data_IF_254378888854
#
_entry.id   IF_254378888854
#
_cell.length_a   1.000
_cell.length_b   1.000
_cell.length_c   1.000
_cell.angle_alpha   90.00
_cell.angle_beta   90.00
_cell.angle_gamma   90.00
#
_symmetry.space_group_name_H-M   'P 1'
#
loop_
_entity.id
_entity.type
_entity.pdbx_description
1 polymer ?
#
# COMPACT_ATOMS: atom_id res chain seq x y z
N UNK A 1 -4.03 -3.68 11.61
CA UNK A 1 -4.27 -3.59 12.35
C UNK A 1 -5.77 -4.62 12.76
N UNK A 2 -6.76 -4.10 11.72
CA UNK A 2 -7.92 -5.63 12.01
C UNK A 2 -8.21 -6.09 10.71
N UNK A 3 -9.08 -7.03 10.61
CA UNK A 3 -9.75 -7.73 9.31
C UNK A 3 -10.64 -6.95 8.90
N UNK A 4 -11.39 -6.07 9.76
CA UNK A 4 -12.47 -5.21 9.24
C UNK A 4 -12.07 -3.82 9.79
N UNK A 5 -13.17 -2.62 8.99
CA UNK A 5 -13.08 -1.48 9.29
C UNK A 5 -13.80 -1.64 11.31
N UNK A 6 -14.89 -2.33 11.24
CA UNK A 6 -15.80 -2.64 12.45
C UNK A 6 -14.51 -2.80 13.71
N UNK A 7 -13.09 -3.33 13.71
CA UNK A 7 -12.11 -3.91 14.54
C UNK A 7 -11.43 -3.08 14.60
N UNK A 8 -10.77 -2.13 13.74
CA UNK A 8 -10.02 -1.17 13.63
C UNK A 8 -10.84 0.46 14.30
N UNK A 9 -12.33 0.43 14.33
CA UNK A 9 -13.00 1.28 15.41
C UNK A 9 -13.28 0.95 16.47
N UNK A 10 -13.07 0.04 16.77
CA UNK A 10 -13.28 -0.82 17.95
C UNK A 10 -11.83 -0.44 19.23
N UNK A 11 -10.76 -0.88 18.62
CA UNK A 11 -9.65 -0.87 19.18
C UNK A 11 -9.37 0.58 19.02
N UNK A 12 -9.48 1.46 17.87
CA UNK A 12 -9.55 3.02 18.46
C UNK A 12 -10.30 4.01 18.71
N UNK A 13 -11.34 3.69 19.55
CA UNK A 13 -12.03 3.60 20.32
C UNK A 13 -11.77 3.61 21.75
N UNK A 14 -11.33 1.95 22.07
CA UNK A 14 -10.56 2.11 23.60
C UNK A 14 -9.49 2.30 23.63
N UNK A 15 -8.84 2.69 22.73
CA UNK A 15 -7.34 3.60 23.25
C UNK A 15 -7.71 5.34 23.15
N UNK A 16 -8.74 5.34 22.57
CA UNK A 16 -8.61 6.79 23.22
C UNK A 16 -9.28 7.12 24.14
N UNK A 17 -10.57 6.19 24.57
CA UNK A 17 -11.29 5.84 26.14
C UNK A 17 -10.52 6.20 27.12
N UNK A 18 -9.09 5.44 26.98
CA UNK A 18 -7.60 5.34 28.01
C UNK A 18 -6.88 6.28 27.55
N UNK A 19 -7.25 7.14 26.61
CA UNK A 19 -5.66 8.09 26.32
C UNK A 19 -4.29 7.10 26.33
N UNK A 20 -4.36 6.10 25.72
CA UNK A 20 -3.57 5.25 25.54
C UNK A 20 -2.89 4.94 24.05
N UNK A 21 -1.82 5.39 23.70
CA UNK A 21 -1.12 5.06 22.35
C UNK A 21 -1.59 3.61 21.87
N UNK A 22 -1.79 4.35 20.51
CA UNK A 22 -1.83 3.02 19.55
C UNK A 22 -1.86 3.36 18.20
N UNK A 23 -0.64 2.81 17.49
CA UNK A 23 -0.42 3.04 16.11
C UNK A 23 -0.60 1.61 15.69
N UNK A 24 -1.19 1.31 14.12
CA UNK A 24 -0.80 0.72 12.81
C UNK A 24 0.59 0.43 12.69
N UNK A 25 0.93 -0.67 12.61
CA UNK A 25 2.38 -1.35 12.13
C UNK A 25 2.63 -1.07 10.56
N UNK A 26 2.82 0.23 10.12
CA UNK A 26 2.93 0.28 8.73
C UNK A 26 4.17 1.01 9.09
N UNK A 27 5.00 0.20 8.78
CA UNK A 27 6.67 0.22 8.60
C UNK A 27 7.47 0.80 7.43
N UNK A 28 6.85 0.67 6.35
CA UNK A 28 6.95 1.31 5.36
C UNK A 28 6.82 2.73 5.14
N UNK A 29 6.18 3.60 6.12
CA UNK A 29 6.28 4.83 6.00
C UNK A 29 7.46 5.37 7.09
N UNK A 30 8.26 4.44 7.88
CA UNK A 30 9.24 5.34 8.60
C UNK A 30 10.56 5.00 7.77
N UNK A 31 10.49 4.52 6.42
CA UNK A 31 11.68 4.15 6.06
C UNK A 31 12.44 5.56 5.47
N UNK A 32 13.61 5.72 5.32
CA UNK A 32 14.22 7.14 4.45
C UNK A 32 14.19 7.45 3.33
N UNK A 33 13.49 6.70 2.34
CA UNK A 33 13.03 6.80 1.14
C UNK A 33 11.56 7.14 1.20
N UNK A 34 11.09 6.92 2.23
CA UNK A 34 9.55 7.28 2.03
C UNK A 34 9.41 8.51 2.91
N UNK A 35 10.30 8.96 3.91
CA UNK A 35 10.65 10.11 4.13
C UNK A 35 10.92 11.54 3.21
N UNK A 36 11.92 11.07 2.65
CA UNK A 36 12.46 11.63 1.69
C UNK A 36 11.76 12.37 0.27
N UNK A 37 10.49 10.89 0.20
CA UNK A 37 9.61 11.24 -0.94
C UNK A 37 8.79 12.98 0.06
N UNK A 38 8.10 11.99 1.24
CA UNK A 38 7.33 13.08 1.87
C UNK A 38 7.77 14.61 1.64
N UNK A 39 9.00 14.82 2.14
CA UNK A 39 10.04 16.45 1.56
C UNK A 39 9.53 16.84 1.02
N UNK A 40 9.90 15.66 -0.39
CA UNK A 40 9.80 16.01 -1.75
C UNK A 40 8.42 16.47 -2.45
N UNK A 41 7.64 15.86 -1.59
CA UNK A 41 6.00 16.32 -2.05
C UNK A 41 5.37 17.57 -1.16
N UNK A 42 5.97 18.70 -0.06
CA UNK A 42 5.79 19.28 0.66
C UNK A 42 6.59 20.64 0.20
N UNK A 43 7.94 20.44 -0.55
CA UNK A 43 8.10 21.50 -1.07
C UNK A 43 7.44 21.62 -2.83
N UNK A 44 6.69 20.97 -2.83
CA UNK A 44 6.17 21.26 -4.42
C UNK A 44 6.69 20.90 -5.75
N UNK A 45 7.77 20.19 -5.70
CA UNK A 45 9.07 19.54 -6.77
C UNK A 45 8.48 18.94 -7.55
N UNK A 46 7.58 18.05 -7.53
CA UNK A 46 6.73 17.69 -8.29
C UNK A 46 5.59 18.70 -9.08
N UNK A 47 5.47 19.83 -8.62
CA UNK A 47 4.24 20.71 -8.90
C UNK A 47 2.80 20.13 -8.61
N UNK A 48 1.87 20.26 -9.14
CA UNK A 48 0.57 19.96 -9.36
C UNK A 48 0.30 18.45 -9.36
N UNK A 49 0.44 17.68 -8.34
CA UNK A 49 -0.21 16.41 -8.15
C UNK A 49 -0.99 15.98 -9.40
N UNK A 50 -1.02 14.46 -9.99
CA UNK A 50 -2.04 14.19 -10.92
C UNK A 50 -2.92 12.83 -10.85
N UNK A 51 -1.38 11.71 -10.75
CA UNK A 51 -1.66 10.47 -10.36
C UNK A 51 -0.55 9.79 -9.80
N UNK A 52 -1.36 8.57 -8.40
CA UNK A 52 -0.12 7.88 -8.20
C UNK A 52 -0.44 6.36 -8.57
N UNK A 53 0.53 5.35 -8.39
CA UNK A 53 0.21 4.25 -8.56
C UNK A 53 1.44 3.24 -7.55
N UNK A 54 0.81 2.34 -7.34
CA UNK A 54 1.62 1.42 -6.68
C UNK A 54 1.34 -0.37 -7.13
N UNK A 55 2.31 -0.79 -7.26
CA UNK A 55 2.02 -2.52 -7.44
C UNK A 55 3.00 -3.40 -6.50
N UNK A 56 1.96 -4.42 -6.15
CA UNK A 56 2.87 -5.40 -4.95
C UNK A 56 2.38 -6.65 -5.55
N UNK A 57 2.54 -7.50 -6.27
CA UNK A 57 2.16 -9.02 -6.81
C UNK A 57 3.76 -9.92 -6.60
N UNK A 58 3.15 -11.28 -5.89
CA UNK A 58 4.91 -12.07 -5.83
C UNK A 58 3.66 -13.25 -5.79
N UNK A 59 4.46 -14.37 -6.59
CA UNK A 59 3.44 -15.79 -6.08
C UNK A 59 4.11 -16.34 -4.87
N UNK A 60 2.65 -16.25 -3.84
CA UNK A 60 2.33 -16.61 -2.56
C UNK A 60 1.80 -17.50 -2.53
N UNK A 61 1.39 -18.67 -3.45
CA UNK A 61 0.66 -19.58 -3.26
C UNK A 61 1.45 -20.86 -2.70
N UNK A 62 2.47 -20.87 -2.30
CA UNK A 62 3.27 -21.94 -1.17
C UNK A 62 3.50 -21.24 0.02
N UNK A 63 2.89 -19.96 0.37
CA UNK A 63 3.24 -19.56 1.54
C UNK A 63 1.98 -19.79 2.59
N UNK A 64 1.65 -20.66 3.11
CA UNK A 64 0.13 -21.14 3.18
C UNK A 64 -0.38 -20.15 4.06
N UNK A 65 -0.28 -19.31 5.30
CA UNK A 65 -0.58 -18.50 5.64
C UNK A 65 -1.66 -17.22 4.62
N UNK A 66 -0.73 -17.48 3.28
CA UNK A 66 -0.89 -15.73 2.23
C UNK A 66 -2.49 -16.28 1.60
N UNK A 67 -2.68 -17.85 1.53
CA UNK A 67 -4.13 -18.26 0.71
C UNK A 67 -4.69 -18.55 1.79
N UNK A 68 -4.74 -18.91 2.95
CA UNK A 68 -5.72 -19.21 4.07
C UNK A 68 -6.86 -18.35 4.13
N UNK A 69 -8.10 -18.33 3.96
CA UNK A 69 -9.23 -17.86 4.45
C UNK A 69 -9.99 -17.79 6.09
N UNK A 70 -9.25 -18.76 6.26
CA UNK A 70 -9.34 -19.02 7.82
C UNK A 70 -8.44 -18.09 8.86
N UNK A 71 -7.38 -17.63 7.95
CA UNK A 71 -6.58 -16.07 8.90
C UNK A 71 -6.72 -15.01 8.12
N UNK A 72 -7.50 -14.84 6.99
CA UNK A 72 -8.25 -13.61 6.71
C UNK A 72 -6.91 -13.11 5.67
N UNK A 73 -6.19 -13.99 4.50
CA UNK A 73 -5.48 -13.99 3.29
C UNK A 73 -5.42 -13.17 2.38
N UNK A 74 -4.53 -13.40 1.21
CA UNK A 74 -5.46 -13.33 -0.05
C UNK A 74 -4.79 -11.58 -0.28
N UNK A 75 -4.60 -10.85 -1.77
CA UNK A 75 -3.79 -10.23 -2.00
C UNK A 75 -4.10 -8.82 -1.53
N UNK A 76 -5.19 -8.48 -1.24
CA UNK A 76 -5.54 -7.03 -0.35
C UNK A 76 -5.19 -7.06 1.10
N UNK A 77 -5.17 -8.18 1.74
CA UNK A 77 -4.87 -8.03 3.66
C UNK A 77 -3.54 -8.10 3.50
N UNK A 78 -2.67 -9.01 2.55
CA UNK A 78 -1.01 -9.23 2.58
C UNK A 78 -0.17 -8.22 1.96
N UNK A 79 -0.67 -7.49 0.70
CA UNK A 79 0.16 -7.01 0.25
C UNK A 79 -0.62 -5.54 -0.22
N UNK A 80 -2.18 -5.78 -0.36
CA UNK A 80 -2.65 -4.61 -1.18
C UNK A 80 -2.63 -3.32 0.02
N UNK A 81 -2.21 -3.48 1.02
CA UNK A 81 -2.11 -2.83 2.17
C UNK A 81 -0.84 -1.71 2.09
N UNK A 82 -0.26 -2.33 1.87
CA UNK A 82 0.91 -1.33 1.36
C UNK A 82 0.83 -0.35 0.25
N UNK A 83 -0.31 -0.42 -1.08
CA UNK A 83 -0.39 -0.02 -2.41
C UNK A 83 -1.76 0.75 -1.59
N UNK A 84 -2.65 0.83 -0.57
CA UNK A 84 -3.32 2.02 -0.40
C UNK A 84 -2.95 2.88 0.37
N UNK A 85 -1.76 2.24 1.14
CA UNK A 85 -1.59 3.27 2.85
C UNK A 85 -0.21 4.22 1.43
N UNK A 86 0.36 3.81 0.90
CA UNK A 86 0.90 4.65 -0.15
C UNK A 86 0.11 5.70 -1.15
N UNK A 87 -0.72 5.04 -1.78
CA UNK A 87 -1.55 6.11 -2.01
C UNK A 87 -2.52 7.29 -1.46
N UNK A 88 -2.64 6.90 -0.76
CA UNK A 88 -3.13 7.82 0.71
C UNK A 88 -1.78 8.76 1.48
N UNK A 89 -0.57 8.22 1.49
CA UNK A 89 -0.03 9.38 1.97
C UNK A 89 0.25 10.39 1.14
N UNK A 90 0.60 9.72 -0.36
CA UNK A 90 1.10 10.77 -0.99
C UNK A 90 -0.32 11.78 -1.25
N UNK A 91 -1.57 11.53 -1.34
CA UNK A 91 -2.68 12.40 -1.71
C UNK A 91 -3.26 13.00 0.12
N UNK A 92 -2.32 13.26 1.00
CA UNK A 92 -1.84 13.86 2.58
C UNK A 92 -3.26 13.00 3.18
N UNK A 93 -3.32 12.14 3.13
CA UNK A 93 -4.34 10.98 3.47
C UNK A 93 -6.42 11.48 3.42
N UNK A 94 -6.58 12.02 2.65
CA UNK A 94 -7.68 12.17 2.23
C UNK A 94 -8.82 11.42 2.40
N UNK A 95 -10.18 11.43 2.44
CA UNK A 95 -10.81 10.29 1.75
C UNK A 95 -11.10 10.54 0.38
N UNK A 96 -10.99 9.42 -0.51
CA UNK A 96 -11.16 9.01 -1.65
C UNK A 96 -12.99 9.29 -2.10
N UNK A 97 -13.27 10.07 -3.47
CA UNK A 97 -14.98 10.21 -3.10
C UNK A 97 -15.39 9.09 -3.94
N UNK A 98 -14.54 8.29 -4.70
CA UNK A 98 -15.14 7.18 -5.56
C UNK A 98 -14.31 6.16 -5.76
N UNK A 99 -14.56 4.98 -5.67
CA UNK A 99 -13.93 3.93 -5.78
C UNK A 99 -14.13 2.61 -6.88
N UNK A 100 -13.35 2.19 -7.79
CA UNK A 100 -13.99 1.11 -8.87
C UNK A 100 -12.72 -0.10 -8.95
N UNK A 101 -13.11 -1.04 -8.64
CA UNK A 101 -12.37 -2.23 -8.35
C UNK A 101 -12.47 -3.77 -9.48
N UNK A 102 -11.60 -3.80 -9.85
CA UNK A 102 -11.72 -5.57 -10.76
C UNK A 102 -10.68 -6.27 -9.98
N UNK A 103 -11.50 -7.69 -9.96
CA UNK A 103 -10.21 -8.83 -9.51
C UNK A 103 -11.33 -9.93 -9.73
N UNK A 104 -10.11 -11.11 -9.25
CA UNK A 104 -10.70 -12.45 -9.44
C UNK A 104 -10.00 -13.23 -8.12
N UNK A 105 -10.58 -14.07 -7.76
CA UNK A 105 -10.84 -14.94 -6.39
C UNK A 105 -9.87 -16.12 -6.40
N UNK A 106 -8.85 -16.52 -5.57
CA UNK A 106 -8.33 -17.76 -6.05
C UNK A 106 -9.17 -19.15 -5.30
N UNK A 107 -8.33 -20.17 -5.79
CA UNK A 107 -9.59 -21.06 -5.23
C UNK A 107 -9.27 -21.84 -3.76
N UNK A 108 -8.99 -20.99 -3.26
CA UNK A 108 -8.79 -20.84 -2.03
C UNK A 108 -9.36 -20.53 -0.74
N UNK A 109 -10.61 -19.51 -1.45
CA UNK A 109 -11.84 -18.50 -1.10
C UNK A 109 -11.56 -17.00 -0.49
N UNK A 110 -9.80 -16.51 -0.85
CA UNK A 110 -9.13 -15.10 -0.57
C UNK A 110 -9.00 -14.87 -1.85
N UNK A 111 -8.94 -13.24 -2.06
CA UNK A 111 -8.37 -12.69 -3.37
C UNK A 111 -7.32 -13.48 -3.81
N UNK A 112 -7.22 -13.57 -5.61
CA UNK A 112 -5.97 -13.76 -5.92
C UNK A 112 -5.33 -12.24 -6.41
N UNK A 113 -5.73 -11.55 -7.46
CA UNK A 113 -5.24 -10.61 -8.20
C UNK A 113 -6.52 -9.50 -8.10
N UNK A 114 -6.23 -8.25 -7.14
CA UNK A 114 -7.37 -6.88 -7.65
C UNK A 114 -6.68 -5.73 -8.09
N UNK A 115 -7.58 -5.11 -8.76
CA UNK A 115 -7.31 -3.77 -9.14
C UNK A 115 -7.94 -2.81 -9.00
N UNK A 116 -7.45 -1.55 -8.39
CA UNK A 116 -8.67 -0.47 -7.89
C UNK A 116 -8.00 0.84 -8.32
N UNK A 117 -8.99 1.63 -8.49
CA UNK A 117 -8.69 3.00 -8.62
C UNK A 117 -9.34 3.55 -8.17
N UNK A 118 -9.04 4.62 -7.33
CA UNK A 118 -9.45 5.56 -6.67
C UNK A 118 -8.97 6.86 -6.94
N UNK A 119 -10.30 7.65 -6.89
CA UNK A 119 -11.06 9.25 -6.99
C UNK A 119 -10.49 10.04 -5.47
N UNK A 120 -9.55 10.77 -5.73
CA UNK A 120 -9.46 12.02 -4.33
C UNK A 120 -9.77 13.47 -5.10
N UNK A 121 -10.00 13.96 -4.05
CA UNK A 121 -10.47 15.71 -4.20
C UNK A 121 -9.60 16.33 -5.09
N UNK A 122 -9.81 17.05 -5.38
CA UNK A 122 -9.10 18.14 -6.60
C UNK A 122 -8.44 17.49 -7.88
N UNK A 123 -9.28 16.38 -8.39
CA UNK A 123 -9.51 16.07 -9.52
C UNK A 123 -8.02 14.92 -9.62
N UNK A 124 -7.66 14.69 -8.57
CA UNK A 124 -6.06 13.75 -8.88
C UNK A 124 -6.98 12.00 -8.38
N UNK A 125 -6.13 11.03 -8.73
CA UNK A 125 -6.38 9.73 -9.16
C UNK A 125 -5.32 8.87 -8.34
N UNK A 126 -5.43 7.80 -7.74
CA UNK A 126 -4.60 6.79 -7.43
C UNK A 126 -4.85 5.16 -8.19
N UNK A 127 -4.05 4.22 -8.41
CA UNK A 127 -4.71 3.44 -8.86
C UNK A 127 -3.47 1.86 -8.26
N UNK A 128 -4.25 1.39 -7.99
CA UNK A 128 -2.90 -0.04 -7.95
C UNK A 128 -3.17 -1.35 -8.23
N UNK A 129 -2.61 -2.26 -8.39
CA UNK A 129 -2.82 -3.78 -8.31
C UNK A 129 -2.06 -4.29 -7.40
N UNK A 130 -2.86 -5.79 -6.82
CA UNK A 130 -2.24 -6.19 -6.01
C UNK A 130 -2.55 -7.83 -6.53
N UNK A 131 -1.52 -8.35 -6.31
CA UNK A 131 -1.53 -10.06 -6.47
C UNK A 131 -0.68 -11.30 -5.62
N UNK A 132 -1.04 -12.64 -5.35
CA UNK A 132 -0.74 -13.51 -4.82
C UNK A 132 -0.46 -14.75 -5.70
N UNK A 133 -0.50 -13.88 -7.05
CA UNK A 133 -0.20 -15.06 -7.78
C UNK A 133 0.62 -14.66 -9.21
N UNK A 134 0.76 -13.74 -9.20
CA UNK A 134 1.61 -13.07 -10.51
C UNK A 134 2.70 -11.77 -9.70
N UNK A 135 3.64 -12.25 -10.23
CA UNK A 135 4.61 -11.34 -10.48
C UNK A 135 4.84 -9.85 -10.73
N UNK A 136 4.69 -8.65 -10.25
CA UNK A 136 4.05 -7.51 -10.54
C UNK A 136 5.83 -6.88 -10.40
N UNK A 137 5.61 -5.30 -11.15
CA UNK A 137 7.11 -4.45 -10.82
C UNK A 137 7.09 -4.53 -9.47
N UNK A 138 6.55 -4.14 -8.56
CA UNK A 138 6.70 -4.20 -7.08
C UNK A 138 7.34 -2.74 -7.05
N UNK A 139 6.67 -1.62 -7.41
CA UNK A 139 6.84 -0.05 -7.62
C UNK A 139 5.45 0.64 -7.12
N UNK A 140 5.83 1.89 -6.31
CA UNK A 140 5.42 2.96 -5.91
C UNK A 140 5.81 4.41 -6.64
N UNK A 141 5.10 5.01 -7.42
CA UNK A 141 5.33 6.36 -8.08
C UNK A 141 4.13 7.48 -7.60
N UNK A 142 4.24 8.50 -7.87
CA UNK A 142 3.51 9.45 -7.49
C UNK A 142 4.05 10.34 -9.02
N UNK A 143 3.27 11.23 -9.80
CA UNK A 143 3.38 12.43 -10.91
C UNK A 143 2.79 13.26 -10.73
N UNK A 144 3.25 14.58 -11.16
CA UNK A 144 2.74 16.14 -11.26
C UNK A 144 3.32 16.71 -12.22
N UNK A 145 2.98 18.09 -12.38
CA UNK A 145 3.29 18.79 -14.05
C UNK A 145 4.77 18.86 -13.81
N UNK A 146 5.38 18.70 -12.63
CA UNK A 146 7.20 19.39 -12.78
C UNK A 146 7.38 18.02 -12.84
N UNK A 147 6.94 16.79 -12.69
CA UNK A 147 7.84 15.53 -12.38
C UNK A 147 6.90 14.06 -12.03
N UNK A 148 7.97 13.39 -11.82
CA UNK A 148 7.55 12.08 -10.96
C UNK A 148 8.91 11.51 -10.00
N UNK A 149 8.04 11.22 -9.19
CA UNK A 149 8.90 10.29 -8.13
C UNK A 149 8.30 8.98 -7.76
N UNK A 150 9.71 7.72 -7.33
CA UNK A 150 9.43 6.91 -7.74
C UNK A 150 9.90 6.09 -6.31
N UNK A 151 9.48 5.39 -5.19
CA UNK A 151 10.06 4.76 -4.87
C UNK A 151 9.97 3.07 -5.51
N UNK A 152 11.71 2.78 -5.70
CA UNK A 152 12.42 1.46 -5.94
C UNK A 152 12.14 0.00 -5.23
N UNK A 153 12.25 -0.93 -5.27
CA UNK A 153 12.61 -2.27 -4.65
C UNK A 153 13.95 -1.71 -4.62
N UNK A 154 14.99 -1.78 -3.56
CA UNK A 154 16.11 -1.65 -3.32
C UNK A 154 16.65 -3.49 -4.00
N UNK A 155 17.34 -3.16 -5.09
CA UNK A 155 18.29 -4.39 -5.43
C UNK A 155 19.36 -4.12 -4.39
N UNK A 156 19.49 -5.63 -4.12
CA UNK A 156 20.78 -6.02 -3.57
C UNK A 156 21.95 -5.77 -4.39
N UNK A 157 22.57 -4.82 -3.71
CA UNK A 157 23.90 -4.49 -4.41
C UNK A 157 24.77 -5.68 -4.53
N UNK A 158 25.27 -5.66 -5.58
CA UNK A 158 26.55 -7.09 -5.79
C UNK A 158 27.81 -7.26 -4.65
N UNK A 159 27.71 -6.14 -4.33
CA UNK A 159 28.55 -6.00 -3.51
C UNK A 159 28.49 -5.68 -1.68
N UNK A 160 27.68 -6.46 -0.84
CA UNK A 160 27.20 -5.75 0.69
C UNK A 160 25.94 -6.77 1.19
N UNK A 161 26.40 -6.79 2.18
CA UNK A 161 25.23 -7.88 3.31
C UNK A 161 24.13 -7.56 3.61
N UNK A 162 22.93 -7.98 2.85
CA UNK A 162 21.58 -7.97 3.26
C UNK A 162 20.55 -6.05 3.25
N UNK A 163 19.96 -5.51 2.05
CA UNK A 163 19.67 -4.71 1.72
C UNK A 163 18.36 -5.82 2.63
N UNK A 164 17.73 -5.47 3.34
CA UNK A 164 16.26 -5.45 3.65
C UNK A 164 15.11 -5.32 2.80
N UNK A 165 15.34 -6.94 1.83
CA UNK A 165 14.18 -7.01 0.88
C UNK A 165 13.05 -6.65 1.29
N UNK A 166 11.81 -6.92 1.37
CA UNK A 166 10.48 -6.30 1.35
C UNK A 166 10.23 -7.50 1.90
N UNK A 167 10.49 -8.03 3.07
CA UNK A 167 10.23 -9.70 3.74
C UNK A 167 9.14 -9.73 3.59
N UNK A 168 8.48 -10.02 2.85
CA UNK A 168 7.31 -11.48 2.44
C UNK A 168 7.71 -12.01 1.53
#
# INVERSE_FOLDING_TARGET
MGVNAAEVREMVAEARARGLFLMEAIWTRFFPAVEALRATLAQGTLGDLRVARAEFGKDLTHVPRAVDWAQAGGGLLDIGIYCIQFISMVFGGQKPEKISAMGRRHETGVDDTVTVLLQYPGGVHGSFTCSITAQLSNTAYVSGTKGMAQVRRCQPSRDGPLAQDWAI
#
